data_IF_954588642009
#
_entry.id   IF_954588642009
#
_cell.length_a   1.000
_cell.length_b   1.000
_cell.length_c   1.000
_cell.angle_alpha   90.00
_cell.angle_beta   90.00
_cell.angle_gamma   90.00
#
_symmetry.space_group_name_H-M   'P 1'
#
loop_
_entity.id
_entity.type
_entity.pdbx_description
1 polymer ?
#
# COMPACT_ATOMS: atom_id res chain seq x y z
N UNK A 1 -12.60 -6.80 26.23
CA UNK A 1 -13.01 -5.38 26.97
C UNK A 1 -11.91 -4.21 26.45
N UNK A 2 -13.48 -3.42 26.52
CA UNK A 2 -12.76 -1.57 25.22
C UNK A 2 -12.50 -0.77 26.72
N UNK A 3 -11.38 0.15 26.59
CA UNK A 3 -12.29 0.97 27.19
C UNK A 3 -12.96 2.17 27.01
N UNK A 4 -13.59 2.09 25.80
CA UNK A 4 -14.68 2.96 25.86
C UNK A 4 -15.74 2.20 26.09
N UNK A 5 -15.58 1.02 26.86
CA UNK A 5 -16.94 0.49 27.31
C UNK A 5 -16.75 0.65 29.17
N UNK A 6 -15.49 1.52 29.60
CA UNK A 6 -15.72 1.65 31.12
C UNK A 6 -15.28 3.02 31.51
N UNK A 7 -16.47 3.74 30.86
CA UNK A 7 -16.26 5.71 31.14
C UNK A 7 -15.36 6.10 32.75
N UNK A 8 -15.86 5.49 33.60
CA UNK A 8 -15.09 5.26 34.74
C UNK A 8 -13.67 5.34 35.09
N UNK A 9 -13.36 3.80 34.08
CA UNK A 9 -11.41 3.61 34.18
C UNK A 9 -11.02 4.63 33.32
N UNK A 10 -11.57 4.85 31.77
CA UNK A 10 -11.33 6.47 31.06
C UNK A 10 -10.39 7.44 31.98
N UNK A 11 -11.59 7.87 32.81
CA UNK A 11 -11.71 8.95 33.70
C UNK A 11 -10.41 8.88 34.81
N UNK A 12 -10.37 7.64 35.30
CA UNK A 12 -8.97 7.31 36.23
C UNK A 12 -7.98 7.60 35.47
N UNK A 13 -8.03 6.87 34.41
CA UNK A 13 -6.92 7.15 33.43
C UNK A 13 -5.91 8.37 33.29
N UNK A 14 -7.30 8.89 32.59
CA UNK A 14 -6.81 10.83 32.09
C UNK A 14 -6.51 11.30 33.88
N UNK A 15 -6.80 11.35 34.71
CA UNK A 15 -6.29 11.55 35.93
C UNK A 15 -5.20 11.35 37.05
N UNK A 16 -4.91 10.66 36.03
CA UNK A 16 -3.53 9.68 37.08
C UNK A 16 -2.18 10.85 36.93
N UNK A 17 -1.81 11.18 38.21
CA UNK A 17 -0.03 12.07 38.16
C UNK A 17 0.75 11.77 36.83
N UNK A 18 0.90 13.33 36.68
CA UNK A 18 2.01 13.03 35.46
C UNK A 18 3.19 12.51 35.02
N UNK A 19 3.48 12.20 36.28
CA UNK A 19 4.97 10.96 36.42
C UNK A 19 4.71 9.84 35.49
N UNK A 20 3.35 9.29 36.37
CA UNK A 20 2.81 8.06 36.31
C UNK A 20 2.25 7.90 34.85
N UNK A 21 1.27 8.67 34.70
CA UNK A 21 0.99 8.76 32.68
C UNK A 21 1.92 8.87 32.05
N UNK A 22 3.28 9.62 32.37
CA UNK A 22 4.23 9.35 31.27
C UNK A 22 4.86 8.23 31.16
N UNK A 23 5.33 7.38 32.31
CA UNK A 23 5.98 6.41 32.30
C UNK A 23 4.87 5.16 31.63
N UNK A 24 3.49 4.88 31.97
CA UNK A 24 2.15 4.64 31.38
C UNK A 24 2.27 4.29 29.66
N UNK A 25 2.28 5.86 29.25
CA UNK A 25 2.15 6.45 28.14
C UNK A 25 3.24 5.67 26.94
N UNK A 26 4.29 5.85 27.81
CA UNK A 26 5.93 5.81 27.17
C UNK A 26 5.67 3.50 26.78
N UNK A 27 5.45 3.27 28.12
CA UNK A 27 5.22 1.44 28.00
C UNK A 27 4.41 1.26 27.09
N UNK A 28 3.39 1.81 27.03
CA UNK A 28 2.42 1.36 25.35
C UNK A 28 2.57 1.60 24.49
N UNK A 29 2.96 3.16 23.88
CA UNK A 29 4.13 3.09 22.69
C UNK A 29 5.04 2.51 22.29
N UNK A 30 5.78 1.84 23.27
CA UNK A 30 6.80 0.45 23.19
C UNK A 30 6.16 -0.70 22.88
N UNK A 31 4.90 -0.68 23.38
CA UNK A 31 3.85 -1.95 22.77
C UNK A 31 3.69 -2.27 21.48
N UNK A 32 3.14 -1.25 20.64
CA UNK A 32 2.78 -0.75 19.44
C UNK A 32 3.75 -0.36 18.52
N UNK A 33 4.09 -1.50 17.52
CA UNK A 33 5.28 -1.24 16.79
C UNK A 33 5.06 0.13 15.77
N UNK A 34 3.17 -0.23 15.22
CA UNK A 34 3.02 0.91 13.99
C UNK A 34 2.44 2.45 14.90
N UNK A 35 2.49 2.79 16.00
CA UNK A 35 2.08 3.61 16.58
C UNK A 35 3.52 4.39 17.13
N UNK A 36 4.46 3.57 17.23
CA UNK A 36 6.12 4.49 17.19
C UNK A 36 6.36 4.59 16.04
N UNK A 37 6.09 3.65 14.95
CA UNK A 37 6.70 4.33 13.71
C UNK A 37 6.00 5.61 13.21
N UNK A 38 4.70 5.76 13.61
CA UNK A 38 3.94 6.94 13.35
C UNK A 38 4.47 8.15 14.19
N UNK A 39 4.53 7.76 15.19
CA UNK A 39 5.10 8.99 16.15
C UNK A 39 6.92 9.71 15.52
N UNK A 40 7.39 8.38 15.48
CA UNK A 40 8.81 9.01 15.12
C UNK A 40 8.80 9.34 13.65
N UNK A 41 7.69 9.18 12.83
CA UNK A 41 7.72 9.78 12.05
C UNK A 41 7.32 11.70 11.88
N UNK A 42 6.11 11.24 13.04
CA UNK A 42 5.28 12.89 12.96
C UNK A 42 6.30 13.65 14.22
N UNK A 43 7.09 13.52 14.54
CA UNK A 43 7.26 14.02 15.91
C UNK A 43 9.11 14.25 15.36
N UNK A 44 9.89 13.72 14.84
CA UNK A 44 11.32 13.76 14.53
C UNK A 44 11.58 13.51 13.09
N UNK A 45 11.10 13.45 12.34
CA UNK A 45 11.49 13.37 10.66
C UNK A 45 10.45 14.58 9.80
N UNK A 46 11.35 15.11 9.21
CA UNK A 46 11.20 16.48 8.09
C UNK A 46 10.60 16.13 6.63
N UNK A 47 10.40 16.93 5.87
CA UNK A 47 10.04 16.45 4.17
C UNK A 47 11.16 16.18 3.75
N UNK A 48 12.86 15.94 4.16
CA UNK A 48 13.87 15.09 3.05
C UNK A 48 13.51 14.16 3.86
N UNK A 49 12.87 13.40 4.89
CA UNK A 49 13.67 12.40 5.24
C UNK A 49 12.21 11.79 4.82
N UNK A 50 11.28 12.17 4.38
CA UNK A 50 9.87 11.63 3.71
C UNK A 50 10.49 11.31 2.20
N UNK A 51 10.84 12.27 1.58
CA UNK A 51 11.74 11.82 0.51
C UNK A 51 12.56 11.06 -0.27
N UNK A 52 13.54 10.28 1.26
CA UNK A 52 13.87 9.24 1.41
C UNK A 52 13.64 8.01 1.67
N UNK A 53 12.54 8.02 2.37
CA UNK A 53 11.55 6.76 2.30
C UNK A 53 10.37 7.20 1.61
N UNK A 54 10.41 7.56 0.44
CA UNK A 54 9.62 7.18 -0.67
C UNK A 54 10.48 6.70 -2.09
N UNK A 55 11.85 7.08 -1.98
CA UNK A 55 12.93 6.36 -2.39
C UNK A 55 13.16 4.78 -1.93
N UNK A 56 13.29 4.42 -0.50
CA UNK A 56 13.39 3.47 -0.39
C UNK A 56 12.47 2.36 -0.47
N UNK A 57 11.13 3.19 -0.34
CA UNK A 57 9.83 2.41 -0.75
C UNK A 57 10.16 1.63 -2.24
N UNK A 58 10.13 2.66 -3.20
CA UNK A 58 9.95 2.53 -4.49
C UNK A 58 11.06 1.41 -5.17
N UNK A 59 12.69 1.53 -4.44
CA UNK A 59 13.82 0.38 -4.71
C UNK A 59 13.30 -0.55 -4.02
N UNK A 60 12.78 -1.10 -2.69
CA UNK A 60 11.93 -1.91 -2.34
C UNK A 60 10.75 -2.77 -3.62
N UNK A 61 9.95 -1.64 -3.46
CA UNK A 61 9.05 -1.99 -4.79
C UNK A 61 10.01 -2.82 -6.02
N UNK A 62 11.16 -2.05 -6.25
CA UNK A 62 11.36 -2.57 -7.43
C UNK A 62 12.49 -3.92 -7.42
N UNK A 63 13.20 -3.70 -6.30
CA UNK A 63 13.37 -5.29 -5.72
C UNK A 63 12.65 -6.37 -5.75
N UNK A 64 11.30 -6.22 -5.16
CA UNK A 64 10.01 -7.19 -4.87
C UNK A 64 10.06 -7.54 -6.40
N UNK A 65 9.91 -6.60 -6.93
CA UNK A 65 9.25 -7.29 -8.88
C UNK A 65 10.32 -7.60 -9.34
N UNK A 66 11.60 -7.21 -9.46
CA UNK A 66 12.84 -7.82 -10.02
C UNK A 66 13.14 -9.05 -9.38
N UNK A 67 13.26 -9.48 -8.20
CA UNK A 67 13.24 -11.13 -7.46
C UNK A 67 11.46 -11.96 -7.66
N UNK A 68 10.78 -11.27 -7.59
CA UNK A 68 9.59 -12.05 -8.46
C UNK A 68 9.22 -12.30 -9.56
N UNK A 69 10.38 -12.00 -10.36
CA UNK A 69 10.63 -12.64 -11.74
C UNK A 69 10.87 -13.68 -12.03
N UNK A 70 11.98 -14.01 -10.73
CA UNK A 70 12.25 -15.72 -10.71
C UNK A 70 11.33 -16.59 -10.06
N UNK A 71 10.51 -16.31 -9.18
CA UNK A 71 9.64 -16.90 -8.33
C UNK A 71 8.06 -17.13 -9.54
N UNK A 72 7.41 -15.56 -10.26
CA UNK A 72 6.09 -15.96 -10.83
C UNK A 72 6.45 -15.91 -12.61
N UNK A 73 6.18 -16.63 -13.09
CA UNK A 73 6.86 -16.70 -14.69
C UNK A 73 5.54 -15.98 -15.27
N UNK A 74 5.63 -15.29 -16.48
CA UNK A 74 4.21 -15.09 -17.18
C UNK A 74 4.09 -16.08 -18.26
N UNK A 75 3.47 -17.42 -17.44
CA UNK A 75 2.85 -18.32 -18.27
C UNK A 75 1.56 -18.38 -17.39
N UNK A 76 0.33 -18.39 -18.51
CA UNK A 76 -0.99 -18.91 -18.08
C UNK A 76 -1.70 -19.95 -16.65
N UNK A 77 -0.89 -20.47 -16.50
CA UNK A 77 -0.95 -21.46 -15.72
C UNK A 77 -1.29 -21.46 -13.93
N UNK A 78 -1.87 -22.24 -13.45
CA UNK A 78 -2.65 -22.09 -11.64
C UNK A 78 -1.44 -21.29 -11.23
N UNK A 79 -0.79 -21.96 -10.44
CA UNK A 79 0.47 -21.32 -9.75
C UNK A 79 1.11 -19.94 -9.83
N UNK A 80 0.95 -19.32 -11.06
CA UNK A 80 1.46 -18.11 -11.25
C UNK A 80 0.40 -17.34 -11.15
N UNK A 81 -0.97 -17.37 -11.54
CA UNK A 81 -1.34 -16.51 -11.04
C UNK A 81 -1.73 -16.46 -9.53
N UNK A 82 -1.55 -17.43 -8.56
CA UNK A 82 -1.91 -17.38 -7.08
C UNK A 82 -0.64 -16.51 -6.57
N UNK A 83 0.63 -16.82 -7.32
CA UNK A 83 1.65 -16.38 -7.02
C UNK A 83 2.32 -14.91 -7.12
N UNK A 84 1.63 -14.65 -8.47
CA UNK A 84 1.28 -13.12 -8.78
C UNK A 84 0.70 -12.19 -7.83
N UNK A 85 -0.71 -13.11 -7.43
CA UNK A 85 -1.49 -12.20 -6.53
C UNK A 85 -0.81 -12.03 -5.23
N UNK A 86 0.00 -13.19 -4.71
CA UNK A 86 0.98 -13.12 -3.23
C UNK A 86 1.75 -12.09 -3.83
N UNK A 87 2.70 -11.61 -4.78
CA UNK A 87 3.63 -10.23 -4.86
C UNK A 87 2.79 -9.20 -4.95
N UNK A 88 1.50 -8.93 -5.55
CA UNK A 88 1.03 -7.98 -5.68
C UNK A 88 0.69 -7.64 -4.12
N UNK A 89 0.00 -8.30 -3.18
CA UNK A 89 -0.25 -8.27 -1.65
C UNK A 89 1.09 -7.95 -0.98
N UNK A 90 1.88 -8.64 -1.17
CA UNK A 90 2.96 -7.98 -0.58
C UNK A 90 3.59 -6.38 -0.73
N UNK A 91 3.37 -6.68 -1.92
CA UNK A 91 3.72 -4.82 -2.50
C UNK A 91 2.75 -3.85 -1.78
N UNK A 92 1.40 -4.02 -2.12
CA UNK A 92 0.75 -3.32 -2.06
C UNK A 92 0.33 -3.43 0.05
N UNK A 93 1.02 -4.44 0.54
CA UNK A 93 1.26 -4.29 2.15
C UNK A 93 1.68 -3.69 2.08
N UNK A 94 3.67 -2.79 1.62
CA UNK A 94 4.56 -1.87 1.94
C UNK A 94 3.60 -0.54 1.66
N UNK A 95 2.99 -0.66 0.79
CA UNK A 95 2.69 1.24 0.67
C UNK A 95 1.27 1.38 1.92
N UNK A 96 0.84 0.30 2.00
CA UNK A 96 -0.22 0.61 3.25
C UNK A 96 0.59 0.54 4.42
N UNK A 97 1.95 0.17 4.34
CA UNK A 97 2.58 0.76 5.76
C UNK A 97 2.89 2.22 5.98
N UNK A 98 3.41 2.48 4.89
CA UNK A 98 3.55 3.85 4.09
C UNK A 98 2.60 4.58 4.64
N UNK A 99 1.52 4.56 4.09
CA UNK A 99 0.37 5.52 3.91
C UNK A 99 -0.22 5.50 5.76
N UNK A 100 0.00 4.57 6.56
CA UNK A 100 0.11 4.82 7.88
C UNK A 100 0.68 5.41 8.71
N UNK A 101 1.49 5.72 8.69
CA UNK A 101 3.53 6.78 8.54
C UNK A 101 2.79 7.59 8.40
N UNK A 102 3.08 8.15 6.97
CA UNK A 102 3.19 9.10 6.27
C UNK A 102 1.92 10.13 6.66
N UNK A 103 0.94 9.58 5.60
CA UNK A 103 -0.24 9.81 5.43
C UNK A 103 0.21 10.61 4.67
N UNK A 104 1.00 10.62 3.64
CA UNK A 104 1.39 11.45 2.40
C UNK A 104 0.38 10.85 1.45
N UNK A 105 -0.92 11.31 0.55
CA UNK A 105 -1.60 10.83 -0.27
C UNK A 105 -0.84 10.44 -1.82
N UNK A 106 0.16 11.67 -2.20
CA UNK A 106 0.69 12.07 -3.27
C UNK A 106 1.59 10.47 -3.86
N UNK A 107 2.77 10.27 -2.36
CA UNK A 107 3.83 9.07 -3.06
C UNK A 107 2.78 7.40 -3.03
N UNK A 108 1.75 7.97 -1.99
CA UNK A 108 0.88 6.57 -1.57
C UNK A 108 -0.15 6.06 -3.22
N UNK A 109 -0.67 7.22 -4.04
CA UNK A 109 -1.38 7.01 -5.29
C UNK A 109 -0.24 6.91 -6.46
N UNK A 110 0.95 7.47 -6.00
CA UNK A 110 2.64 7.24 -7.41
C UNK A 110 2.42 5.71 -7.28
N UNK A 111 2.76 5.35 -5.70
CA UNK A 111 3.42 3.46 -5.44
C UNK A 111 2.68 2.69 -5.99
N UNK A 112 1.35 2.98 -5.92
CA UNK A 112 -0.18 2.37 -6.53
C UNK A 112 0.08 1.94 -7.81
N UNK A 113 -0.14 3.58 -8.36
CA UNK A 113 0.34 3.08 -9.86
C UNK A 113 1.63 2.21 -10.29
N UNK A 114 2.73 2.32 -9.44
CA UNK A 114 3.54 1.82 -10.01
C UNK A 114 3.62 0.16 -9.52
N UNK A 115 2.73 -0.57 -8.51
CA UNK A 115 2.66 -1.55 -8.37
C UNK A 115 2.16 -2.13 -9.25
N UNK A 116 0.86 -1.23 -9.94
CA UNK A 116 0.14 -1.87 -10.87
C UNK A 116 0.62 -1.81 -12.53
N UNK A 117 1.59 -0.48 -12.64
CA UNK A 117 1.99 -1.02 -14.07
C UNK A 117 3.44 -2.33 -14.10
N UNK A 118 3.94 -2.15 -12.98
CA UNK A 118 5.26 -3.21 -13.01
C UNK A 118 5.01 -4.64 -12.96
N UNK A 119 2.97 -5.03 -12.19
CA UNK A 119 2.41 -6.11 -12.47
C UNK A 119 1.92 -6.38 -14.05
N UNK A 120 1.64 -5.59 -14.45
CA UNK A 120 1.11 -5.26 -16.46
C UNK A 120 2.08 -5.36 -16.94
N UNK A 121 3.46 -4.33 -17.16
CA UNK A 121 4.62 -4.75 -17.83
C UNK A 121 5.73 -6.06 -18.12
N UNK A 122 5.05 -6.75 -16.86
CA UNK A 122 6.06 -8.02 -16.38
C UNK A 122 5.14 -9.00 -16.83
N UNK A 123 4.09 -9.25 -16.40
CA UNK A 123 2.96 -10.22 -16.17
C UNK A 123 2.10 -10.24 -17.75
N UNK A 124 2.08 -9.51 -18.45
CA UNK A 124 0.80 -9.49 -19.48
C UNK A 124 -0.09 -10.55 -19.85
N UNK A 125 0.90 -11.87 -19.74
CA UNK A 125 -0.12 -12.81 -20.30
C UNK A 125 -0.97 -13.79 -18.86
N UNK A 126 -0.40 -13.59 -17.79
CA UNK A 126 -1.64 -13.78 -16.61
C UNK A 126 -3.06 -12.82 -16.60
N UNK A 127 -3.17 -12.05 -17.37
CA UNK A 127 -4.12 -11.53 -17.61
C UNK A 127 -5.00 -11.44 -19.34
N UNK A 128 -4.40 -12.64 -20.38
CA UNK A 128 -5.12 -12.80 -21.13
C UNK A 128 -6.71 -13.58 -20.96
N UNK A 129 -7.00 -14.31 -21.60
CA UNK A 129 -8.74 -14.72 -21.50
C UNK A 129 -8.16 -16.06 -20.86
N UNK A 130 -8.45 -16.52 -20.12
CA UNK A 130 -8.50 -17.82 -19.06
C UNK A 130 -9.43 -18.30 -18.18
N UNK A 131 -10.00 -19.48 -18.61
CA UNK A 131 -10.64 -20.43 -18.54
C UNK A 131 -10.66 -21.08 -17.04
N UNK A 132 -8.67 -21.02 -16.10
CA UNK A 132 -8.73 -21.42 -15.19
C UNK A 132 -9.51 -20.27 -13.76
N UNK A 133 -10.38 -20.62 -13.07
CA UNK A 133 -10.79 -20.09 -11.83
C UNK A 133 -9.69 -19.16 -11.30
N UNK A 134 -8.43 -19.25 -11.15
CA UNK A 134 -6.98 -18.96 -10.11
C UNK A 134 -7.11 -17.74 -11.25
N UNK A 135 -7.64 -17.63 -12.57
CA UNK A 135 -7.00 -16.34 -13.58
C UNK A 135 -8.03 -15.03 -12.76
N UNK A 136 -9.34 -15.79 -12.92
CA UNK A 136 -10.70 -14.86 -12.44
C UNK A 136 -10.55 -14.44 -10.78
N UNK A 137 -10.02 -15.00 -9.90
CA UNK A 137 -9.51 -14.54 -8.80
C UNK A 137 -8.39 -13.41 -8.48
N UNK A 138 -7.20 -13.88 -9.64
CA UNK A 138 -6.35 -12.13 -9.80
C UNK A 138 -7.06 -11.03 -10.38
N UNK A 139 -7.51 -11.45 -11.75
CA UNK A 139 -8.54 -10.21 -12.61
C UNK A 139 -8.96 -9.90 -11.57
N UNK A 140 -10.29 -10.15 -10.84
CA UNK A 140 -11.67 -9.56 -9.71
C UNK A 140 -10.55 -8.67 -8.74
N UNK A 141 -9.23 -9.24 -8.18
CA UNK A 141 -7.95 -8.47 -6.75
C UNK A 141 -7.97 -7.41 -7.66
N UNK A 142 -6.86 -7.85 -8.63
CA UNK A 142 -6.80 -6.91 -9.59
C UNK A 142 -7.67 -5.57 -9.88
N UNK A 143 -8.94 -5.84 -10.64
CA UNK A 143 -9.93 -4.90 -10.87
C UNK A 143 -10.28 -3.99 -9.56
N UNK A 144 -10.30 -4.39 -8.52
CA UNK A 144 -10.64 -4.22 -7.11
C UNK A 144 -9.10 -2.99 -6.43
N UNK A 145 -7.91 -3.44 -6.83
CA UNK A 145 -6.95 -2.32 -7.11
C UNK A 145 -7.11 -1.14 -7.95
N UNK A 146 -7.52 -1.47 -8.98
CA UNK A 146 -7.38 -0.16 -10.09
C UNK A 146 -8.07 0.54 -9.58
N UNK A 147 -9.67 0.23 -9.38
CA UNK A 147 -10.75 0.83 -8.63
C UNK A 147 -10.01 1.93 -7.56
N UNK A 148 -9.73 1.42 -6.30
CA UNK A 148 -9.04 1.93 -5.11
C UNK A 148 -8.05 2.73 -5.62
N UNK A 149 -6.94 2.31 -6.56
CA UNK A 149 -6.02 3.40 -7.21
C UNK A 149 -6.33 4.98 -8.35
N UNK A 150 -7.57 4.71 -8.81
CA UNK A 150 -8.39 5.37 -9.25
C UNK A 150 -8.50 6.32 -8.45
N UNK A 151 -9.52 6.34 -7.44
CA UNK A 151 -10.44 6.93 -6.34
C UNK A 151 -9.48 7.81 -5.39
N UNK A 152 -8.21 7.10 -5.39
CA UNK A 152 -6.84 7.96 -4.55
C UNK A 152 -6.24 8.84 -5.75
N UNK A 153 -6.07 8.55 -6.52
CA UNK A 153 -5.58 9.78 -8.01
C UNK A 153 -6.55 11.07 -8.14
N UNK A 154 -7.75 10.30 -8.48
CA UNK A 154 -8.92 11.55 -8.87
C UNK A 154 -8.73 12.19 -7.18
N UNK A 155 -8.59 12.26 -6.17
CA UNK A 155 -8.65 12.56 -4.89
C UNK A 155 -7.69 13.68 -4.71
N UNK A 156 -5.92 13.79 -5.12
CA UNK A 156 -5.26 14.62 -5.62
C UNK A 156 -5.50 15.80 -6.01
N UNK A 157 -4.72 16.71 -5.70
CA UNK A 157 -4.44 18.11 -6.73
C UNK A 157 -4.11 18.14 -8.18
N UNK A 158 -4.90 18.69 -9.04
CA UNK A 158 -4.93 19.26 -10.30
C UNK A 158 -3.29 18.87 -11.01
N UNK A 159 -2.41 19.69 -10.17
CA UNK A 159 -1.03 19.49 -10.57
C UNK A 159 -0.32 18.20 -10.38
N UNK A 160 -0.67 17.98 -8.99
CA UNK A 160 -0.28 16.44 -8.48
C UNK A 160 -0.53 15.01 -9.52
N UNK A 161 -1.68 15.17 -9.74
CA UNK A 161 -2.68 14.57 -10.95
C UNK A 161 -1.42 14.47 -12.27
N UNK A 162 -1.58 15.63 -12.76
CA UNK A 162 -0.72 15.84 -13.89
C UNK A 162 0.85 15.12 -14.03
N UNK A 163 1.22 15.62 -12.78
CA UNK A 163 2.48 14.47 -12.86
C UNK A 163 2.68 12.72 -12.46
N UNK A 164 1.30 12.30 -12.21
CA UNK A 164 1.06 11.20 -12.46
C UNK A 164 0.52 10.62 -13.98
N UNK A 165 -0.08 11.66 -14.73
CA UNK A 165 -1.19 11.01 -15.82
C UNK A 165 -0.64 10.28 -16.27
N UNK A 166 0.62 10.37 -17.16
CA UNK A 166 1.15 9.57 -18.11
C UNK A 166 0.97 7.79 -17.17
N UNK A 167 1.65 7.88 -16.10
CA UNK A 167 1.73 6.45 -15.63
C UNK A 167 0.20 5.79 -15.27
N UNK A 168 -0.68 6.81 -14.85
CA UNK A 168 -2.09 6.36 -15.02
C UNK A 168 -3.11 5.74 -16.24
N UNK A 169 -2.67 6.71 -17.20
CA UNK A 169 -3.19 6.13 -18.68
C UNK A 169 -2.62 5.37 -19.12
N UNK A 170 -1.34 4.54 -18.47
CA UNK A 170 -0.74 3.80 -18.85
C UNK A 170 -2.18 2.31 -18.30
N UNK A 171 -1.74 2.04 -16.33
CA UNK A 171 -2.97 1.46 -16.12
C UNK A 171 -4.11 1.32 -16.61
N UNK A 172 -4.63 2.22 -17.27
CA UNK A 172 -6.23 2.29 -17.68
C UNK A 172 -5.98 1.69 -18.90
N UNK A 173 -5.10 2.03 -19.60
CA UNK A 173 -5.24 1.77 -21.39
C UNK A 173 -4.63 0.01 -21.00
N UNK A 174 -3.62 -0.10 -19.89
CA UNK A 174 -3.56 -2.05 -20.14
C UNK A 174 -4.99 -2.56 -19.57
N UNK A 175 -5.79 -1.83 -18.58
CA UNK A 175 -7.12 -2.23 -18.01
C UNK A 175 -8.07 -2.52 -19.09
N UNK A 176 -8.58 -1.30 -19.76
CA UNK A 176 -9.40 -1.34 -21.01
C UNK A 176 -9.07 -2.65 -21.95
N UNK A 177 -7.98 -2.67 -22.84
CA UNK A 177 -7.50 -3.39 -23.42
C UNK A 177 -7.84 -5.27 -23.25
N UNK A 178 -7.57 -5.79 -21.85
CA UNK A 178 -7.74 -6.67 -21.03
C UNK A 178 -9.25 -6.78 -20.70
N UNK A 179 -9.86 -5.91 -20.29
CA UNK A 179 -11.53 -5.84 -19.32
C UNK A 179 -11.32 -5.97 -17.83
N UNK A 180 -10.50 -5.26 -17.46
CA UNK A 180 -10.24 -5.34 -16.27
C UNK A 180 -10.78 -4.05 -14.99
N UNK A 181 -11.94 -3.11 -15.94
CA UNK A 181 -13.10 -2.11 -15.10
C UNK A 181 -13.51 -2.57 -14.53
#
# INVERSE_FOLDING_TARGET
MSLHKQPELKEAVLNLPQKEKDKLLVRLVGKDKMLLKQLHFQLLEDQIDLEDRIEKLKERLAALFAEGRNSVKNIPVYSNYKELQSLIRQASGMVNEHEKITKDKYSEADCRIYILNETFRRFPRLFEKSAVHSASKLHDYVRARIKATTTKFEKLHEDLQFDLQESMEEVMGFATEHGLH
#
